data_IF_665308606986
#
_entry.id   IF_665308606986
#
_cell.length_a   1.000
_cell.length_b   1.000
_cell.length_c   1.000
_cell.angle_alpha   90.00
_cell.angle_beta   90.00
_cell.angle_gamma   90.00
#
_symmetry.space_group_name_H-M   'P 1'
#
loop_
_entity.id
_entity.type
_entity.pdbx_description
1 polymer ?
#
# COMPACT_ATOMS: atom_id res chain seq x y z
N UNK A 1 -21.92 -12.09 -29.18
CA UNK A 1 -21.79 -10.81 -29.40
C UNK A 1 -22.91 -10.24 -29.35
N UNK A 2 -24.12 -10.04 -29.59
CA UNK A 2 -25.72 -9.15 -29.08
C UNK A 2 -25.72 -9.29 -27.87
N UNK A 3 -26.18 -10.77 -27.09
CA UNK A 3 -26.18 -10.87 -25.85
C UNK A 3 -25.14 -10.70 -24.90
N UNK A 4 -23.79 -10.93 -25.30
CA UNK A 4 -22.38 -10.02 -24.38
C UNK A 4 -22.23 -8.49 -24.49
N UNK A 5 -23.23 -7.65 -25.44
CA UNK A 5 -23.10 -6.55 -25.09
C UNK A 5 -24.39 -6.04 -24.02
N UNK A 6 -24.92 -6.74 -24.21
CA UNK A 6 -26.61 -6.44 -23.26
C UNK A 6 -25.95 -6.96 -21.88
N UNK A 7 -25.25 -7.87 -21.75
CA UNK A 7 -24.91 -7.95 -20.25
C UNK A 7 -23.68 -7.33 -19.66
N UNK A 8 -23.17 -6.56 -20.45
CA UNK A 8 -21.82 -5.47 -20.45
C UNK A 8 -22.86 -4.38 -19.75
N UNK A 9 -23.74 -3.95 -20.74
CA UNK A 9 -24.75 -2.94 -20.78
C UNK A 9 -25.46 -2.99 -19.56
N UNK A 10 -25.98 -3.83 -19.20
CA UNK A 10 -26.32 -4.10 -17.68
C UNK A 10 -25.45 -4.20 -16.65
N UNK A 11 -24.39 -4.68 -16.56
CA UNK A 11 -23.34 -4.99 -15.82
C UNK A 11 -22.64 -2.70 -15.38
N UNK A 12 -22.81 -2.19 -16.80
CA UNK A 12 -22.50 -0.76 -16.39
C UNK A 12 -23.08 -0.40 -15.57
N UNK A 13 -24.72 -0.25 -16.07
CA UNK A 13 -25.86 0.21 -15.68
C UNK A 13 -25.79 0.36 -13.89
N UNK A 14 -25.80 -1.01 -13.24
CA UNK A 14 -25.54 -1.47 -12.00
C UNK A 14 -24.82 -1.17 -11.78
N UNK A 15 -23.27 -0.76 -12.05
CA UNK A 15 -21.92 0.04 -11.39
C UNK A 15 -22.41 1.49 -11.29
N UNK A 16 -22.67 2.06 -12.23
CA UNK A 16 -23.21 3.82 -12.48
C UNK A 16 -24.25 3.43 -11.36
N UNK A 17 -25.31 2.96 -11.16
CA UNK A 17 -26.69 2.93 -9.98
C UNK A 17 -26.13 3.03 -8.92
N UNK A 18 -25.26 1.73 -8.50
CA UNK A 18 -24.82 1.42 -7.06
C UNK A 18 -23.29 2.02 -7.25
N UNK A 19 -23.00 3.12 -7.89
CA UNK A 19 -21.64 4.48 -7.36
C UNK A 19 -22.78 5.51 -6.84
N UNK A 20 -23.95 6.14 -7.09
CA UNK A 20 -24.82 6.49 -6.50
C UNK A 20 -25.04 6.10 -5.19
N UNK A 21 -25.37 4.85 -4.53
CA UNK A 21 -25.42 3.96 -3.50
C UNK A 21 -24.59 3.51 -2.64
N UNK A 22 -23.55 4.25 -2.64
CA UNK A 22 -22.35 3.78 -1.60
C UNK A 22 -22.64 5.40 -1.23
N UNK A 23 -23.09 5.04 -0.30
CA UNK A 23 -24.00 5.61 0.84
C UNK A 23 -23.06 6.45 1.53
N UNK A 24 -23.01 8.08 1.16
CA UNK A 24 -21.90 9.25 1.55
C UNK A 24 -21.70 9.40 2.96
N UNK A 25 -21.71 8.04 3.89
CA UNK A 25 -21.39 7.25 4.84
C UNK A 25 -20.93 6.36 5.11
N UNK A 26 -20.96 5.47 4.08
CA UNK A 26 -20.46 3.79 4.90
C UNK A 26 -18.90 3.86 4.70
N UNK A 27 -19.19 3.46 6.17
CA UNK A 27 -17.55 4.00 6.89
C UNK A 27 -16.76 2.71 7.19
N UNK A 28 -16.51 2.41 5.89
CA UNK A 28 -15.41 0.94 6.05
C UNK A 28 -13.96 1.25 6.79
N UNK A 29 -14.18 0.52 7.78
CA UNK A 29 -12.63 0.32 8.24
C UNK A 29 -11.37 0.15 7.61
N UNK A 30 -10.53 1.00 7.49
CA UNK A 30 -9.91 1.51 6.47
C UNK A 30 -8.34 0.88 7.96
N UNK A 31 -7.19 0.07 7.55
CA UNK A 31 -5.92 0.15 7.87
C UNK A 31 -5.55 1.49 7.92
N UNK A 32 -4.91 1.92 8.52
CA UNK A 32 -3.75 3.01 9.08
C UNK A 32 -3.00 3.34 7.75
N UNK A 33 -2.48 2.23 6.91
CA UNK A 33 -1.69 2.16 5.63
C UNK A 33 -2.63 2.19 4.36
N UNK A 34 -3.83 2.21 4.14
CA UNK A 34 -4.43 2.23 3.33
C UNK A 34 -5.07 3.40 3.27
N UNK A 35 -5.52 4.19 4.90
CA UNK A 35 -5.65 5.29 4.71
C UNK A 35 -4.89 6.88 4.70
N UNK A 36 -3.47 6.20 4.60
CA UNK A 36 -2.34 7.17 4.69
C UNK A 36 -2.47 7.23 3.13
N UNK A 37 -2.48 6.33 2.25
CA UNK A 37 -2.30 5.78 1.01
C UNK A 37 -3.46 7.23 -0.18
N UNK A 38 -4.90 6.72 0.37
CA UNK A 38 -5.81 7.16 0.05
C UNK A 38 -5.92 8.84 0.33
N UNK A 39 -5.19 9.59 1.48
CA UNK A 39 -5.67 10.56 1.73
C UNK A 39 -4.35 11.53 1.24
N UNK A 40 -3.38 10.56 0.31
CA UNK A 40 -1.98 10.98 -0.08
C UNK A 40 -1.14 11.88 0.79
N UNK A 41 -1.08 10.95 2.03
CA UNK A 41 -0.04 11.22 3.41
C UNK A 41 0.94 10.28 3.06
N UNK A 42 2.06 11.27 2.68
CA UNK A 42 3.35 10.15 3.02
C UNK A 42 2.61 9.70 4.76
N UNK A 43 3.38 7.62 5.36
CA UNK A 43 3.55 7.94 6.34
C UNK A 43 4.62 8.75 6.84
N UNK A 44 4.71 9.27 8.26
CA UNK A 44 6.14 10.33 8.82
C UNK A 44 7.26 8.63 8.62
N UNK A 45 8.20 9.80 7.65
CA UNK A 45 9.45 9.53 7.72
C UNK A 45 9.58 8.81 8.97
N UNK A 46 10.44 7.19 9.14
CA UNK A 46 10.66 7.00 10.46
C UNK A 46 12.02 7.56 10.63
N UNK A 47 12.75 7.72 11.82
CA UNK A 47 13.82 9.30 11.71
C UNK A 47 14.93 7.80 11.37
N UNK A 48 15.73 8.34 10.15
CA UNK A 48 16.70 8.11 9.86
C UNK A 48 17.67 7.17 11.61
N UNK A 49 18.32 6.07 11.41
CA UNK A 49 19.12 5.89 11.91
C UNK A 49 20.71 6.12 11.84
N UNK A 50 20.89 6.51 10.75
CA UNK A 50 22.14 6.90 9.98
C UNK A 50 22.98 5.74 9.80
N UNK A 51 24.50 5.79 10.17
CA UNK A 51 25.20 4.63 10.31
C UNK A 51 24.69 4.02 11.19
N UNK A 52 24.91 2.67 11.24
CA UNK A 52 24.96 1.89 12.66
C UNK A 52 26.30 0.33 11.89
N UNK A 53 26.52 -0.58 13.24
CA UNK A 53 27.14 -1.28 12.99
C UNK A 53 26.02 -2.88 13.17
N UNK A 54 26.06 -3.71 12.10
CA UNK A 54 25.41 -5.03 12.44
C UNK A 54 26.75 -6.04 12.60
N UNK A 55 26.44 -7.45 13.67
CA UNK A 55 27.42 -8.36 12.81
C UNK A 55 26.69 -9.35 11.39
N UNK A 56 27.66 -9.66 10.70
CA UNK A 56 27.43 -10.35 9.31
C UNK A 56 28.34 -11.38 9.54
N UNK A 57 27.77 -12.54 8.96
CA UNK A 57 28.73 -13.74 7.84
C UNK A 57 28.61 -13.20 6.74
N UNK A 58 29.85 -13.40 5.88
CA UNK A 58 29.91 -13.51 4.64
C UNK A 58 30.42 -14.74 4.39
N UNK A 59 30.31 -15.81 3.71
CA UNK A 59 30.42 -17.19 3.60
C UNK A 59 30.90 -17.92 4.71
N UNK A 60 32.14 -18.40 5.81
CA UNK A 60 32.28 -19.04 6.32
C UNK A 60 33.10 -17.81 7.56
N UNK A 61 32.94 -16.90 7.18
CA UNK A 61 34.21 -15.79 8.29
C UNK A 61 32.78 -14.48 9.03
N UNK A 62 32.85 -14.68 10.26
CA UNK A 62 31.97 -13.93 11.01
C UNK A 62 33.11 -12.62 11.21
N UNK A 63 31.99 -11.27 11.18
CA UNK A 63 32.69 -10.14 11.19
C UNK A 63 31.21 -9.61 12.59
N UNK A 64 31.88 -9.34 13.74
CA UNK A 64 30.93 -8.61 14.84
C UNK A 64 30.62 -7.39 14.50
N UNK A 65 30.91 -6.23 13.75
CA UNK A 65 30.59 -5.04 13.55
C UNK A 65 30.90 -4.80 11.96
N UNK A 66 29.74 -4.67 11.18
CA UNK A 66 29.73 -4.32 9.81
C UNK A 66 29.03 -2.82 9.75
N UNK A 67 29.92 -1.80 9.03
CA UNK A 67 28.65 -0.42 8.92
C UNK A 67 27.88 -0.62 8.06
N UNK A 68 26.64 -0.64 8.51
CA UNK A 68 25.46 -0.52 7.46
C UNK A 68 25.14 0.69 7.37
N UNK A 69 24.96 1.68 6.10
CA UNK A 69 24.87 2.84 5.83
C UNK A 69 23.36 2.47 4.98
N UNK A 70 22.00 3.33 5.43
CA UNK A 70 20.76 3.31 4.95
C UNK A 70 20.58 4.25 3.60
N UNK A 71 21.50 4.92 3.62
CA UNK A 71 21.51 6.38 2.58
C UNK A 71 20.36 7.17 3.08
N UNK A 72 20.67 8.52 2.85
CA UNK A 72 19.46 9.48 3.07
C UNK A 72 18.42 9.74 2.10
#
# INVERSE_FOLDING_TARGET
>A
MLEQMLKYAKFLKEVLLNKRKLADNEKVVLTEECNAILQRKLPPKLKDPGSFTIPCTISDFDFDKVLCYLGA
#
